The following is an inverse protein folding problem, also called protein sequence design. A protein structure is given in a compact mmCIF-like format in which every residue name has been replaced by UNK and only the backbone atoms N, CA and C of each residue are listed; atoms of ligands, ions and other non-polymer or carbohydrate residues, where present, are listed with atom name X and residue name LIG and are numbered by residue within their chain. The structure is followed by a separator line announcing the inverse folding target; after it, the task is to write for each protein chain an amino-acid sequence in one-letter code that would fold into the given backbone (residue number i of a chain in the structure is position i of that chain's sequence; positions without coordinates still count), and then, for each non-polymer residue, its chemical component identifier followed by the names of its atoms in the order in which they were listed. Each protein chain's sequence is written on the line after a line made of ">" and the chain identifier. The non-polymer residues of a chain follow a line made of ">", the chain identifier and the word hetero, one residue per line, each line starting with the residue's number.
data_IF_730865714582
#
_entry.id   IF_730865714582
#
_cell.length_a   1.000
_cell.length_b   1.000
_cell.length_c   1.000
_cell.angle_alpha   90.00
_cell.angle_beta   90.00
_cell.angle_gamma   90.00
#
_symmetry.space_group_name_H-M   'P 1'
#
loop_
_entity.id
_entity.type
_entity.pdbx_description
1 polymer ?
#
# COMPACT_ATOMS: atom_id res chain seq x y z
N UNK A 1 -16.80 1.30 19.55
CA UNK A 1 -17.02 1.82 18.10
C UNK A 1 -16.08 2.70 17.67
N UNK A 2 -15.29 3.70 18.29
CA UNK A 2 -13.92 4.36 17.70
C UNK A 2 -12.45 3.50 17.31
N UNK A 3 -12.18 2.49 18.19
CA UNK A 3 -11.03 1.52 17.92
C UNK A 3 -10.77 1.05 16.12
N UNK A 4 -11.98 0.46 16.12
CA UNK A 4 -12.37 0.11 14.45
C UNK A 4 -12.37 1.13 13.32
N UNK A 5 -12.87 2.57 13.69
CA UNK A 5 -12.61 2.98 12.24
C UNK A 5 -11.20 4.20 12.53
N UNK A 6 -10.65 4.41 13.82
CA UNK A 6 -9.27 4.55 14.08
C UNK A 6 -8.29 3.80 12.87
N UNK A 7 -8.20 2.95 13.40
CA UNK A 7 -7.83 1.23 12.94
C UNK A 7 -8.04 1.75 11.66
N UNK A 8 -8.87 2.01 10.37
CA UNK A 8 -9.71 1.94 9.00
C UNK A 8 -8.45 3.00 8.93
N UNK A 9 -9.01 4.02 9.33
CA UNK A 9 -8.11 5.68 8.83
C UNK A 9 -6.21 5.64 9.31
N UNK A 10 -6.23 5.06 9.84
CA UNK A 10 -4.68 4.64 9.91
C UNK A 10 -4.45 3.85 9.21
N UNK A 11 -4.86 2.67 8.98
CA UNK A 11 -4.24 1.35 7.47
C UNK A 11 -4.74 2.57 5.95
N UNK A 12 -5.36 3.62 5.98
CA UNK A 12 -5.49 4.18 4.44
C UNK A 12 -4.56 4.86 4.52
N UNK A 13 -4.37 5.79 5.43
CA UNK A 13 -3.13 7.21 5.59
C UNK A 13 -1.76 6.10 5.78
N UNK A 14 -1.40 5.32 5.82
CA UNK A 14 -0.32 4.51 6.04
C UNK A 14 -0.11 4.08 4.89
N UNK A 15 -1.20 3.19 4.22
CA UNK A 15 -0.69 2.62 2.83
C UNK A 15 -0.75 3.52 1.56
N UNK A 16 -1.75 4.81 1.84
CA UNK A 16 -1.41 5.92 0.79
C UNK A 16 -0.17 6.90 0.81
N UNK A 17 0.24 6.59 1.94
CA UNK A 17 1.47 7.24 2.59
C UNK A 17 2.85 6.65 1.99
N UNK A 18 2.66 5.35 2.21
CA UNK A 18 3.92 4.51 1.90
C UNK A 18 3.92 3.87 -0.04
N UNK A 19 2.52 4.42 -0.68
CA UNK A 19 2.80 4.37 -1.87
C UNK A 19 3.28 5.56 -2.79
N UNK A 20 2.72 6.94 -2.12
CA UNK A 20 3.08 8.31 -2.39
C UNK A 20 4.71 8.04 -2.09
N UNK A 21 5.52 7.90 -0.77
CA UNK A 21 6.88 8.15 -0.63
C UNK A 21 7.46 7.03 -1.57
N UNK A 22 7.30 6.19 -2.05
CA UNK A 22 8.15 4.84 -2.80
C UNK A 22 7.97 5.60 -3.95
N UNK A 23 6.70 6.22 -4.84
CA UNK A 23 6.43 6.54 -6.23
C UNK A 23 7.47 8.02 -6.18
N UNK A 24 7.74 8.91 -4.92
CA UNK A 24 8.53 9.70 -5.02
C UNK A 24 9.91 9.51 -5.04
N UNK A 25 10.41 8.51 -4.50
CA UNK A 25 11.69 7.74 -4.56
C UNK A 25 11.92 7.03 -5.73
N UNK A 26 10.88 6.55 -6.36
CA UNK A 26 11.73 6.08 -7.84
C UNK A 26 11.43 7.70 -8.78
N UNK A 27 11.03 8.37 -8.17
CA UNK A 27 11.43 9.48 -9.12
C UNK A 27 12.14 10.71 -9.28
N UNK A 28 13.00 10.75 -7.33
CA UNK A 28 14.50 11.22 -7.43
C UNK A 28 15.47 10.05 -7.89
N UNK A 29 15.09 9.06 -7.78
CA UNK A 29 16.28 8.03 -8.80
C UNK A 29 16.40 8.09 -10.49
N UNK A 30 14.87 8.63 -10.61
CA UNK A 30 14.95 8.48 -12.36
C UNK A 30 15.00 7.44 -13.03
N UNK A 31 15.87 7.09 -14.13
CA UNK A 31 15.99 6.39 -14.68
C UNK A 31 16.45 4.66 -13.96
N UNK A 32 17.59 5.61 -13.58
CA UNK A 32 18.12 4.29 -12.57
C UNK A 32 16.95 3.63 -11.62
N UNK A 33 15.93 3.93 -11.81
CA UNK A 33 14.47 3.29 -10.96
C UNK A 33 13.90 2.50 -11.44
N UNK A 34 14.27 1.80 -12.76
CA UNK A 34 13.96 0.51 -13.99
C UNK A 34 14.77 -0.76 -13.49
N UNK A 35 16.21 -0.43 -12.58
CA UNK A 35 16.38 -1.66 -12.52
C UNK A 35 15.83 -2.65 -11.14
N UNK A 36 15.86 -3.38 -11.15
CA UNK A 36 15.40 -4.49 -9.90
C UNK A 36 16.70 -4.08 -8.46
N UNK A 37 17.80 -3.91 -8.60
CA UNK A 37 18.79 -3.64 -7.95
C UNK A 37 19.27 -2.36 -7.33
N UNK A 38 18.70 -1.21 -8.42
CA UNK A 38 18.40 0.31 -7.73
C UNK A 38 18.24 0.68 -5.93
N UNK A 39 18.92 1.35 -5.26
CA UNK A 39 19.00 1.62 -4.25
C UNK A 39 19.70 2.19 -3.49
N UNK A 40 19.68 2.60 -2.38
CA UNK A 40 21.11 2.75 -0.97
C UNK A 40 21.92 1.99 -1.41
N UNK A 41 23.65 2.38 -1.38
CA UNK A 41 24.18 1.27 -1.52
C UNK A 41 24.64 0.68 0.00
N UNK A 42 24.04 1.38 1.04
CA UNK A 42 23.72 1.44 2.35
C UNK A 42 23.16 -0.27 2.45
N UNK A 43 22.42 -0.77 1.48
CA UNK A 43 21.32 -1.80 1.61
C UNK A 43 20.29 -1.87 2.43
N UNK A 44 19.99 -0.63 2.94
CA UNK A 44 18.75 -0.54 4.02
C UNK A 44 18.08 0.55 3.51
N UNK A 45 16.10 -0.19 3.78
CA UNK A 45 15.64 1.01 3.33
C UNK A 45 14.88 1.23 4.42
N UNK A 46 13.96 2.35 4.79
CA UNK A 46 12.80 2.77 5.98
C UNK A 46 11.41 2.08 5.45
N UNK A 47 11.35 1.38 6.52
CA UNK A 47 10.00 0.36 6.32
C UNK A 47 9.99 -0.88 5.36
N UNK A 48 10.92 -1.23 5.12
CA UNK A 48 11.58 -2.75 4.77
C UNK A 48 11.36 -3.68 5.17
N UNK A 49 10.44 -4.62 5.05
CA UNK A 49 10.34 -5.70 6.06
C UNK A 49 11.17 -6.74 5.06
N UNK A 50 11.88 -7.64 6.38
CA UNK A 50 13.10 -8.25 5.37
C UNK A 50 12.60 -8.90 4.54
N UNK A 51 13.86 -8.73 3.55
CA UNK A 51 13.84 -9.52 2.27
C UNK A 51 14.84 -9.97 1.56
N UNK A 52 15.27 -11.00 2.29
CA UNK A 52 16.15 -11.76 1.15
C UNK A 52 15.37 -12.30 0.19
N UNK A 53 16.16 -11.51 -1.17
CA UNK A 53 15.86 -12.19 -2.36
C UNK A 53 16.11 -13.45 -2.70
N UNK A 54 15.28 -13.68 -4.16
CA UNK A 54 15.82 -15.64 -4.33
C UNK A 54 17.07 -14.98 -5.60
N UNK A 55 18.16 -15.67 -5.20
CA UNK A 55 19.41 -15.38 -5.47
C UNK A 55 19.54 -15.70 -7.33
N UNK A 56 18.53 -15.67 -8.07
CA UNK A 56 17.97 -16.04 -9.50
C UNK A 56 17.51 -14.87 -9.80
N UNK A 57 16.83 -13.36 -8.98
CA UNK A 57 16.25 -12.37 -9.13
C UNK A 57 16.85 -11.28 -8.15
N UNK A 58 17.60 -10.92 -8.33
CA UNK A 58 18.31 -9.61 -7.38
C UNK A 58 17.39 -8.94 -6.94
N UNK A 59 16.53 -8.43 -6.10
CA UNK A 59 16.05 -6.91 -5.92
C UNK A 59 16.41 -6.19 -4.87
N UNK A 60 16.68 -5.26 -4.54
CA UNK A 60 17.24 -4.09 -3.68
C UNK A 60 15.82 -4.12 -2.71
N UNK A 61 16.33 -3.49 -1.43
CA UNK A 61 15.20 -3.31 -0.51
C UNK A 61 14.26 -2.01 -1.25
N UNK A 62 14.60 -1.55 -1.20
CA UNK A 62 14.16 -0.05 -1.91
C UNK A 62 12.80 -0.56 -3.28
N UNK A 63 13.08 -1.36 -4.63
CA UNK A 63 12.38 -1.54 -5.10
C UNK A 63 11.52 -2.92 -4.70
N UNK A 64 11.97 -3.54 -3.38
CA UNK A 64 11.01 -4.63 -3.02
C UNK A 64 9.86 -3.70 -1.87
N UNK A 65 10.49 -3.03 -0.93
CA UNK A 65 9.28 -1.78 -0.37
C UNK A 65 8.04 -1.28 -1.32
N UNK A 66 8.96 -0.69 -2.34
CA UNK A 66 7.55 -0.14 -3.90
C UNK A 66 6.96 -1.19 -3.56
N UNK A 67 7.10 -2.44 -4.64
CA UNK A 67 6.40 -3.50 -4.81
C UNK A 67 5.55 -3.90 -3.86
N UNK A 68 6.02 -3.85 -2.28
CA UNK A 68 5.03 -4.09 -1.15
C UNK A 68 4.02 -3.25 -0.98
N UNK A 69 4.17 -1.66 -1.26
CA UNK A 69 3.62 -0.49 -1.11
C UNK A 69 2.05 -0.64 -1.95
N UNK A 70 2.84 -1.43 -2.86
CA UNK A 70 1.34 -1.51 -3.64
C UNK A 70 0.35 -2.63 -3.32
N UNK A 71 0.90 -3.60 -2.78
CA UNK A 71 0.17 -4.61 -2.27
C UNK A 71 -0.89 -4.33 -1.09
N UNK A 72 -0.27 -3.60 -0.30
CA UNK A 72 -1.18 -2.78 0.53
C UNK A 72 -2.77 -2.06 0.55
N UNK A 73 -1.98 -1.29 -0.43
CA UNK A 73 -3.78 -0.60 -0.72
C UNK A 73 -4.84 -1.82 -0.77
N UNK A 74 -4.67 -2.84 -1.10
CA UNK A 74 -5.56 -4.09 -1.37
C UNK A 74 -5.62 -5.05 -0.16
N UNK A 75 -4.24 -5.51 0.38
CA UNK A 75 -4.79 -6.12 1.37
C UNK A 75 -5.06 -6.26 3.01
N UNK A 76 -5.86 -6.71 3.48
CA UNK A 76 -6.37 -6.41 4.55
C UNK A 76 -7.67 -5.23 4.58
N UNK A 77 -8.35 -5.70 3.44
CA UNK A 77 -9.37 -5.07 2.61
C UNK A 77 -9.14 -3.36 1.90
N UNK A 78 -9.12 -3.56 0.78
CA UNK A 78 -9.06 -2.43 -0.14
C UNK A 78 -9.19 -1.10 0.28
N UNK A 79 -8.60 0.26 -0.24
CA UNK A 79 -8.85 1.46 0.03
C UNK A 79 -10.01 1.77 0.19
N UNK A 80 -10.50 1.37 -1.43
CA UNK A 80 -12.25 1.36 -1.01
C UNK A 80 -12.83 0.87 0.07
N UNK A 81 -13.04 0.10 0.47
CA UNK A 81 -13.72 -0.84 1.82
C UNK A 81 -13.30 0.26 2.60
N UNK A 82 -12.31 0.46 3.22
CA UNK A 82 -12.06 1.19 3.81
C UNK A 82 -12.74 2.38 4.15
N UNK A 83 -12.52 3.35 2.71
CA UNK A 83 -13.39 4.63 2.58
C UNK A 83 -14.59 4.22 2.96
N UNK A 84 -15.26 3.76 2.89
CA UNK A 84 -16.97 3.08 3.04
C UNK A 84 -17.12 2.82 4.26
N UNK A 85 -16.27 1.84 4.99
CA UNK A 85 -16.38 2.69 6.31
C UNK A 85 -16.08 3.43 7.47
N UNK A 86 -15.37 4.29 6.65
CA UNK A 86 -15.09 5.65 7.35
C UNK A 86 -16.08 6.58 6.88
N UNK A 87 -16.74 6.37 5.91
CA UNK A 87 -18.57 7.08 5.37
C UNK A 87 -18.95 6.57 5.83
N UNK A 88 -19.91 5.50 6.04
CA UNK A 88 -20.75 5.12 6.96
C UNK A 88 -20.84 4.90 8.60
N UNK A 89 -19.65 4.74 8.96
CA UNK A 89 -19.46 5.16 10.30
C UNK A 89 -19.11 5.97 11.00
N UNK A 90 -18.51 7.16 10.06
CA UNK A 90 -17.80 8.52 11.09
C UNK A 90 -18.83 9.41 10.09
N UNK A 91 -19.25 9.77 8.88
CA UNK A 91 -19.87 11.07 8.12
C UNK A 91 -21.13 10.43 8.10
N UNK A 92 -22.12 9.59 8.64
CA UNK A 92 -23.12 8.87 8.10
C UNK A 92 -23.59 9.25 6.91
N UNK A 93 -22.75 8.36 5.89
CA UNK A 93 -23.12 8.60 4.74
C UNK A 93 -24.14 7.28 4.55
N UNK A 94 -24.98 7.55 3.45
CA UNK A 94 -25.80 6.49 2.74
C UNK A 94 -24.70 4.78 2.27
N UNK A 95 -25.04 3.56 2.94
CA UNK A 95 -24.52 2.40 2.17
C UNK A 95 -24.33 2.28 1.12
N UNK A 96 -22.96 2.22 0.65
CA UNK A 96 -23.59 1.46 -0.54
C UNK A 96 -24.03 0.28 -1.70
N UNK A 97 -24.85 0.91 -2.52
CA UNK A 97 -25.66 -0.03 -3.26
C UNK A 97 -24.96 -1.76 -3.07
N UNK A 98 -25.54 -2.58 -2.96
CA UNK A 98 -24.85 -4.02 -2.67
C UNK A 98 -25.60 -4.43 -4.43
N UNK A 99 -24.37 -5.05 -5.22
CA UNK A 99 -24.67 -6.01 -6.23
C UNK A 99 -26.03 -6.62 -5.98
N UNK A 100 -26.69 -6.60 -6.94
CA UNK A 100 -27.63 -7.17 -7.24
C UNK A 100 -27.77 -8.71 -7.71
N UNK A 101 -27.53 -9.82 -6.81
CA UNK A 101 -27.03 -11.29 -7.26
C UNK A 101 -28.71 -11.47 -8.37
N UNK A 102 -28.64 -11.53 -9.52
CA UNK A 102 -29.60 -12.32 -10.20
C UNK A 102 -29.94 -13.44 -9.84
N UNK A 103 -30.66 -14.16 -9.51
CA UNK A 103 -30.68 -15.68 -9.01
C UNK A 103 -30.74 -16.08 -10.27
N UNK A 104 -29.69 -17.30 -11.10
CA UNK A 104 -30.25 -17.66 -12.20
C UNK A 104 -30.71 -19.10 -11.68
#
# INVERSE_FOLDING_TARGET
>A
MGVTVLGATNKMFWSETHKAAMELALEIWGAEAMLSTSGPQSGSWPAALRGEGRPTYPVSLMISSFFFSRSETIWGGTSQIQRNIVGEKVLGLPREPKVETKSS
#
